data_IF_040543205406
#
_entry.id   IF_040543205406
#
_cell.length_a   1.000
_cell.length_b   1.000
_cell.length_c   1.000
_cell.angle_alpha   90.00
_cell.angle_beta   90.00
_cell.angle_gamma   90.00
#
_symmetry.space_group_name_H-M   'P 1'
#
loop_
_entity.id
_entity.type
_entity.pdbx_description
1 polymer ?
#
# COMPACT_ATOMS: atom_id res chain seq x y z
N UNK A 1 -12.05 5.81 -9.89
CA UNK A 1 -12.17 4.30 -9.54
C UNK A 1 -12.82 4.31 -8.20
N UNK A 2 -12.54 5.11 -6.96
CA UNK A 2 -13.56 4.94 -5.50
C UNK A 2 -14.54 5.69 -5.69
N UNK A 3 -15.14 6.60 -6.45
CA UNK A 3 -16.21 6.88 -6.48
C UNK A 3 -17.02 6.27 -7.58
N UNK A 4 -16.40 5.20 -8.42
CA UNK A 4 -17.35 4.34 -9.48
C UNK A 4 -17.70 3.25 -8.29
N UNK A 5 -16.82 2.96 -6.94
CA UNK A 5 -17.34 1.61 -6.63
C UNK A 5 -15.83 0.70 -6.51
N UNK A 6 -15.16 0.88 -7.78
CA UNK A 6 -14.10 0.18 -7.86
C UNK A 6 -12.75 0.47 -6.30
N UNK A 7 -11.91 -0.66 -6.51
CA UNK A 7 -11.00 -0.35 -5.76
C UNK A 7 -9.65 0.08 -6.45
N UNK A 8 -8.65 0.73 -5.76
CA UNK A 8 -7.63 0.88 -6.49
C UNK A 8 -6.32 0.47 -5.94
N UNK A 9 -5.55 -0.17 -7.06
CA UNK A 9 -4.17 -1.05 -6.04
C UNK A 9 -3.01 -0.40 -6.91
N UNK A 10 -2.43 0.07 -5.57
CA UNK A 10 -1.01 0.96 -6.51
C UNK A 10 0.17 0.23 -6.37
N UNK A 11 0.85 0.54 -7.50
CA UNK A 11 1.35 -1.59 -7.54
C UNK A 11 2.88 -0.79 -8.19
N UNK A 12 4.19 -1.62 -8.22
CA UNK A 12 5.02 -1.46 -8.27
C UNK A 12 5.43 -1.59 -9.91
N UNK A 13 6.81 -1.71 -10.58
CA UNK A 13 6.69 -1.88 -11.90
C UNK A 13 8.04 -3.10 -11.90
N UNK A 14 8.36 -3.77 -12.91
CA UNK A 14 9.84 -4.56 -13.32
C UNK A 14 10.79 -3.97 -12.88
N UNK A 15 11.17 -2.64 -13.20
CA UNK A 15 12.58 -2.37 -12.60
C UNK A 15 11.98 -1.29 -12.11
N UNK A 16 12.38 -1.32 -10.80
CA UNK A 16 12.09 -0.75 -9.42
C UNK A 16 13.58 0.25 -9.16
N UNK A 17 13.17 0.66 -8.06
CA UNK A 17 14.59 1.65 -7.49
C UNK A 17 14.10 1.32 -5.80
N UNK A 18 14.86 2.07 -5.06
CA UNK A 18 14.55 2.17 -3.50
C UNK A 18 13.26 2.99 -3.21
N UNK A 19 13.50 3.77 -4.26
CA UNK A 19 12.05 4.97 -4.27
C UNK A 19 11.17 4.11 -3.38
N UNK A 20 10.44 4.78 -2.12
CA UNK A 20 9.30 3.81 -1.61
C UNK A 20 7.53 4.86 -1.73
N UNK A 21 8.03 5.85 -2.36
CA UNK A 21 6.50 6.93 -2.60
C UNK A 21 4.83 6.17 -2.64
N UNK A 22 5.46 4.57 -3.25
CA UNK A 22 4.25 4.11 -3.74
C UNK A 22 3.70 3.95 -2.47
N UNK A 23 4.20 3.71 -0.94
CA UNK A 23 3.58 3.06 0.17
C UNK A 23 2.86 4.17 0.69
N UNK A 24 3.62 5.43 0.94
CA UNK A 24 2.71 7.00 0.65
C UNK A 24 1.80 7.43 0.40
N UNK A 25 1.72 6.85 -1.05
CA UNK A 25 0.81 7.43 -1.75
C UNK A 25 -0.62 6.31 -1.29
N UNK A 26 -0.26 5.24 -1.30
CA UNK A 26 -1.43 4.00 -1.25
C UNK A 26 -2.08 4.26 0.56
N UNK A 27 -1.36 4.65 1.22
CA UNK A 27 -2.02 5.42 2.40
C UNK A 27 -2.65 6.59 2.39
N UNK A 28 -1.90 7.54 1.65
CA UNK A 28 -2.69 9.14 1.75
C UNK A 28 -3.85 8.83 1.05
N UNK A 29 -3.73 7.54 0.01
CA UNK A 29 -5.48 7.93 -0.85
C UNK A 29 -6.36 6.98 -0.07
N UNK A 30 -5.90 5.96 1.04
CA UNK A 30 -6.89 5.09 1.33
C UNK A 30 -7.19 4.39 0.60
N UNK A 31 -6.35 3.21 -0.21
CA UNK A 31 -6.21 2.76 -1.56
C UNK A 31 -6.69 1.55 -1.00
N UNK A 32 -6.47 1.06 0.56
CA UNK A 32 -6.47 -0.33 1.14
C UNK A 32 -5.73 -1.78 0.45
N UNK A 33 -5.00 -1.81 -0.63
CA UNK A 33 -4.22 -2.33 -1.19
C UNK A 33 -2.93 -1.58 -1.91
N UNK A 34 -2.29 -2.58 -2.22
CA UNK A 34 -0.45 -2.46 -2.58
C UNK A 34 -0.19 -3.65 -3.19
N UNK A 35 0.44 -3.73 -4.34
CA UNK A 35 1.02 -4.89 -4.79
C UNK A 35 2.42 -4.14 -5.16
N UNK A 36 3.54 -4.59 -4.72
CA UNK A 36 4.86 -3.92 -4.73
C UNK A 36 6.13 -5.27 -4.49
N UNK A 37 5.46 -6.25 -4.86
CA UNK A 37 6.46 -7.60 -4.97
C UNK A 37 6.76 -8.32 -4.06
N UNK A 38 7.62 -9.60 -4.24
CA UNK A 38 7.85 -10.40 -3.19
C UNK A 38 8.87 -9.71 -1.86
N UNK A 39 8.94 -10.44 -0.85
CA UNK A 39 9.63 -10.40 0.13
C UNK A 39 11.14 -10.85 -0.24
N UNK A 40 11.74 -10.17 -0.97
CA UNK A 40 13.15 -10.28 -1.51
C UNK A 40 13.05 -8.93 -2.37
N UNK A 41 15.17 -8.53 -2.46
CA UNK A 41 15.75 -7.57 -3.46
C UNK A 41 14.72 -6.14 -2.44
N UNK A 42 16.19 -5.59 -2.28
CA UNK A 42 16.18 -4.23 -1.44
C UNK A 42 15.01 -3.28 -2.02
N UNK A 43 14.68 -3.21 -3.35
CA UNK A 43 13.85 -2.11 -3.74
C UNK A 43 12.73 -2.63 -3.61
N UNK A 44 12.01 -3.68 -3.17
CA UNK A 44 10.97 -4.15 -2.85
C UNK A 44 10.21 -3.85 -1.02
N UNK A 45 11.26 -4.63 -0.73
CA UNK A 45 11.90 -4.01 1.11
C UNK A 45 11.35 -2.47 1.04
N UNK A 46 12.21 -1.95 0.42
CA UNK A 46 11.95 -0.60 0.86
C UNK A 46 10.76 -0.28 0.48
N UNK A 47 9.96 -0.64 -0.06
CA UNK A 47 8.44 0.21 -0.04
C UNK A 47 7.71 -0.54 1.72
N UNK A 48 7.81 -2.44 2.01
CA UNK A 48 7.63 -2.82 3.29
C UNK A 48 7.80 -1.73 4.44
N UNK A 49 9.19 -1.50 4.29
CA UNK A 49 9.75 -0.82 5.64
C UNK A 49 8.95 0.50 5.70
N UNK A 50 8.52 1.04 4.37
CA UNK A 50 8.49 2.74 4.75
C UNK A 50 6.45 2.60 5.11
N UNK A 51 5.67 1.43 4.88
CA UNK A 51 4.38 0.91 5.22
C UNK A 51 5.06 0.76 6.84
N UNK A 52 6.04 -0.02 7.04
CA UNK A 52 6.19 -0.14 8.81
C UNK A 52 6.44 1.36 9.48
N UNK A 53 7.03 2.31 8.73
CA UNK A 53 7.29 3.57 9.15
C UNK A 53 6.10 3.94 9.40
N UNK A 54 5.56 4.25 8.50
CA UNK A 54 3.99 4.83 8.85
C UNK A 54 3.26 4.21 9.44
N UNK A 55 2.84 3.15 9.83
CA UNK A 55 1.96 2.87 10.59
C UNK A 55 2.81 3.20 11.45
N UNK A 56 4.12 3.20 12.23
CA UNK A 56 4.90 3.51 13.39
C UNK A 56 4.35 5.06 13.46
N UNK A 57 4.31 6.30 12.70
CA UNK A 57 4.17 7.63 12.41
C UNK A 57 2.85 7.56 13.05
N UNK A 58 1.56 6.69 12.34
CA UNK A 58 0.20 7.06 12.93
C UNK A 58 -0.26 6.18 14.49
N UNK A 59 0.55 5.76 14.69
CA UNK A 59 0.22 4.73 15.67
C UNK A 59 -0.93 4.83 16.56
N UNK A 60 -1.75 4.62 17.04
CA UNK A 60 -3.30 4.46 17.19
C UNK A 60 -4.14 5.02 16.30
N UNK A 61 -3.82 5.69 15.45
CA UNK A 61 -4.86 6.13 14.32
C UNK A 61 -4.69 5.01 13.02
N UNK A 62 -3.60 3.77 13.21
CA UNK A 62 -3.63 2.78 12.18
C UNK A 62 -4.56 2.18 12.12
N UNK A 63 -5.12 2.21 11.09
CA UNK A 63 -5.94 0.95 10.34
C UNK A 63 -5.85 0.00 9.49
N UNK A 64 -5.51 -1.27 9.66
CA UNK A 64 -5.09 -2.77 8.51
C UNK A 64 -6.68 -2.93 8.87
N UNK A 65 -7.13 -3.04 7.47
CA UNK A 65 -8.73 -3.13 7.40
C UNK A 65 -8.76 -4.67 6.71
N UNK A 66 -7.46 -5.54 6.64
CA UNK A 66 -7.72 -7.04 6.15
C UNK A 66 -8.82 -7.45 5.14
N UNK A 67 -9.59 -8.38 5.13
CA UNK A 67 -10.73 -8.68 4.07
C UNK A 67 -11.56 -7.32 3.94
N UNK A 68 -12.10 -6.20 4.41
CA UNK A 68 -12.70 -5.19 4.13
C UNK A 68 -12.45 -4.96 3.36
N UNK A 69 -11.22 -4.61 2.94
CA UNK A 69 -10.65 -3.43 1.82
C UNK A 69 -11.17 -3.97 0.29
N UNK A 70 -12.05 -4.94 0.09
CA UNK A 70 -13.13 -5.26 -0.98
C UNK A 70 -14.43 -4.63 -0.62
N UNK A 71 -14.34 -3.73 -0.52
CA UNK A 71 -16.07 -3.31 -0.56
C UNK A 71 -16.30 -3.18 -2.18
N UNK A 72 -16.03 -3.47 -2.84
CA UNK A 72 -16.09 -3.76 -4.50
C UNK A 72 -16.68 -5.19 -4.95
N UNK A 73 -16.84 -5.95 -3.86
CA UNK A 73 -17.25 -7.88 -3.70
C UNK A 73 -18.71 -7.32 -3.03
N UNK A 74 -19.84 -8.27 -3.58
CA UNK A 74 -20.53 -8.40 -2.64
C UNK A 74 -20.93 -9.64 -2.31
#
# INVERSE_FOLDING_TARGET
>A
AKTAGYTCVISHRSGETSDDFIADLAVAVNSGQIKTGSICRSERIAKYNRLLRIEQELADSAVFKGKEVFYNLK
#
